data_IF_461857819682
#
_entry.id   IF_461857819682
#
_cell.length_a   1.000
_cell.length_b   1.000
_cell.length_c   1.000
_cell.angle_alpha   90.00
_cell.angle_beta   90.00
_cell.angle_gamma   90.00
#
_symmetry.space_group_name_H-M   'P 1'
#
loop_
_entity.id
_entity.type
_entity.pdbx_description
1 polymer ?
#
# COMPACT_ATOMS: atom_id res chain seq x y z
N UNK A 1 21.56 11.23 -4.07
CA UNK A 1 20.88 10.04 -5.26
C UNK A 1 19.79 10.35 -6.20
N UNK A 2 20.18 10.00 -7.24
CA UNK A 2 19.36 9.94 -8.23
C UNK A 2 18.31 9.24 -7.87
N UNK A 3 17.10 9.61 -8.40
CA UNK A 3 15.89 8.53 -7.92
C UNK A 3 16.20 7.21 -8.75
N UNK A 4 15.83 6.46 -8.52
CA UNK A 4 15.68 4.90 -9.88
C UNK A 4 14.43 5.26 -10.25
N UNK A 5 14.13 5.17 -11.48
CA UNK A 5 12.90 5.17 -12.22
C UNK A 5 12.35 4.10 -12.48
N UNK A 6 12.93 3.03 -11.95
CA UNK A 6 12.46 1.38 -11.79
C UNK A 6 11.35 1.47 -11.35
N UNK A 7 10.10 0.26 -11.42
CA UNK A 7 9.45 -0.29 -10.17
C UNK A 7 10.11 -0.85 -9.29
N UNK A 8 11.35 -1.48 -9.29
CA UNK A 8 11.87 -1.88 -8.26
C UNK A 8 12.50 -1.05 -7.04
N UNK A 9 12.92 0.40 -7.69
CA UNK A 9 13.08 1.24 -7.04
C UNK A 9 11.77 2.35 -6.04
N UNK A 10 10.93 2.10 -7.09
CA UNK A 10 9.46 2.59 -6.62
C UNK A 10 8.93 2.03 -5.66
N UNK A 11 9.12 0.51 -5.58
CA UNK A 11 8.41 -0.57 -4.72
C UNK A 11 9.29 -0.28 -3.35
N UNK A 12 10.75 -0.21 -3.21
CA UNK A 12 11.81 0.10 -2.18
C UNK A 12 11.05 1.29 -1.47
N UNK A 13 10.99 2.57 -2.02
CA UNK A 13 11.20 4.04 -1.89
C UNK A 13 9.48 3.79 -1.44
N UNK A 14 8.75 3.84 -2.08
CA UNK A 14 7.30 3.59 -1.48
C UNK A 14 6.61 2.82 -0.39
N UNK A 15 7.46 1.69 0.06
CA UNK A 15 7.52 0.79 1.00
C UNK A 15 7.90 1.80 2.27
N UNK A 16 9.02 2.13 2.06
CA UNK A 16 9.69 3.22 2.92
C UNK A 16 9.04 4.28 3.80
N UNK A 17 8.55 5.04 2.32
CA UNK A 17 7.41 6.07 2.26
C UNK A 17 6.16 5.75 3.51
N UNK A 18 5.46 4.40 3.27
CA UNK A 18 4.33 4.13 4.06
C UNK A 18 4.61 4.01 5.41
N UNK A 19 5.79 2.93 5.83
CA UNK A 19 6.15 3.35 6.95
C UNK A 19 6.85 4.47 8.08
N UNK A 20 6.98 5.55 7.36
CA UNK A 20 7.55 6.64 7.62
C UNK A 20 6.23 7.97 7.69
N UNK A 21 5.47 7.60 6.70
CA UNK A 21 4.33 8.78 6.82
C UNK A 21 3.56 8.66 8.19
N UNK A 22 3.39 7.79 8.83
CA UNK A 22 2.63 6.75 10.05
C UNK A 22 2.68 5.42 9.81
N UNK A 23 2.99 4.77 9.22
CA UNK A 23 2.32 3.28 9.42
C UNK A 23 1.01 2.57 9.10
N UNK A 24 0.32 4.24 8.55
CA UNK A 24 -1.15 4.33 8.44
C UNK A 24 -1.93 2.94 7.44
N UNK A 25 -3.11 2.58 7.85
CA UNK A 25 -3.92 2.08 7.17
C UNK A 25 -3.86 2.29 5.59
N UNK A 26 -3.54 1.25 4.63
CA UNK A 26 -3.82 1.58 3.38
C UNK A 26 -5.12 1.06 2.61
N UNK A 27 -5.91 2.18 2.38
CA UNK A 27 -6.86 1.97 1.70
C UNK A 27 -6.96 1.55 0.45
N UNK A 28 -5.90 1.74 -0.19
CA UNK A 28 -5.63 1.88 -1.58
C UNK A 28 -4.05 1.90 -2.10
N UNK A 29 -3.69 1.10 -3.03
CA UNK A 29 -2.26 1.56 -3.66
C UNK A 29 -2.18 0.77 -4.63
N UNK A 30 -1.20 1.56 -5.33
CA UNK A 30 -1.03 1.52 -7.07
C UNK A 30 0.29 2.03 -7.47
N UNK A 31 1.25 0.79 -8.23
CA UNK A 31 2.19 1.05 -8.63
C UNK A 31 1.94 0.99 -9.91
N UNK A 32 2.42 1.91 -10.84
CA UNK A 32 2.54 1.94 -12.21
C UNK A 32 3.27 2.31 -12.75
N UNK A 33 4.56 1.21 -13.61
CA UNK A 33 5.90 1.26 -13.80
C UNK A 33 6.65 1.91 -12.68
N UNK A 34 6.90 2.86 -12.37
CA UNK A 34 7.71 3.73 -11.74
C UNK A 34 7.07 4.54 -10.84
N UNK A 35 5.66 5.26 -11.11
CA UNK A 35 4.91 5.91 -10.30
C UNK A 35 4.24 4.95 -8.91
N UNK A 36 4.41 5.26 -7.98
CA UNK A 36 3.75 4.88 -6.68
C UNK A 36 2.91 5.58 -5.75
N UNK A 37 1.67 5.19 -5.61
CA UNK A 37 0.96 6.25 -5.05
C UNK A 37 -0.53 5.23 -4.06
N UNK A 38 -0.49 5.70 -2.86
CA UNK A 38 -1.34 5.23 -1.72
C UNK A 38 -2.21 6.61 -1.21
N UNK A 39 -3.23 5.89 -0.80
CA UNK A 39 -4.21 6.16 0.06
C UNK A 39 -4.04 5.66 1.12
N UNK A 40 -4.04 6.57 2.21
CA UNK A 40 -3.98 6.06 3.87
C UNK A 40 -4.90 6.70 4.52
N UNK A 41 -5.41 5.93 5.66
CA UNK A 41 -6.20 6.29 6.69
C UNK A 41 -5.32 6.76 7.69
N UNK A 42 -5.77 8.31 8.30
CA UNK A 42 -5.26 8.29 9.29
C UNK A 42 -5.42 7.82 10.79
N UNK A 43 -5.06 7.69 11.64
CA UNK A 43 -5.22 7.11 12.93
C UNK A 43 -5.92 7.70 13.86
N UNK A 44 -7.39 7.03 15.02
CA UNK A 44 -8.15 7.76 15.31
C UNK A 44 -7.06 8.62 16.35
N UNK A 45 -6.91 10.05 16.30
CA UNK A 45 -6.11 10.95 17.67
C UNK A 45 -5.16 11.33 16.95
N UNK A 46 -4.70 10.94 16.05
CA UNK A 46 -2.94 11.87 15.45
C UNK A 46 -3.13 13.07 14.72
N UNK A 47 -4.67 13.59 14.47
CA UNK A 47 -4.67 14.58 14.11
C UNK A 47 -5.16 15.76 15.39
N UNK A 48 -5.32 15.09 16.70
CA UNK A 48 -5.35 15.51 17.52
C UNK A 48 -7.08 16.18 18.06
N UNK A 49 -7.56 17.22 18.68
CA UNK A 49 -9.32 17.40 18.28
C UNK A 49 -8.91 18.22 17.43
N UNK A 50 -9.51 17.80 16.57
CA UNK A 50 -10.51 18.01 15.32
C UNK A 50 -11.41 19.40 15.43
N UNK A 51 -10.80 20.51 14.84
CA UNK A 51 -12.21 21.36 15.84
C UNK A 51 -13.70 21.69 15.07
N UNK A 52 -13.33 21.45 13.55
CA UNK A 52 -14.42 21.62 13.31
C UNK A 52 -14.79 21.97 11.56
N UNK A 53 -15.11 20.94 10.95
CA UNK A 53 -15.92 20.68 9.70
C UNK A 53 -16.96 21.66 9.48
N UNK A 54 -17.26 22.43 8.41
CA UNK A 54 -16.65 22.36 7.12
C UNK A 54 -15.39 23.15 6.91
N UNK A 55 -14.44 22.81 6.20
CA UNK A 55 -13.09 23.73 6.19
C UNK A 55 -13.29 24.51 4.65
N UNK A 56 -12.70 25.74 4.71
CA UNK A 56 -12.35 26.85 3.25
C UNK A 56 -10.86 27.35 3.61
N UNK A 57 -10.86 27.91 2.28
CA UNK A 57 -8.71 28.40 2.24
C UNK A 57 -9.14 29.81 3.24
N UNK A 58 -10.52 30.09 3.59
CA UNK A 58 -10.46 31.33 5.04
C UNK A 58 -10.57 30.73 6.39
N UNK A 59 -10.66 29.28 6.33
CA UNK A 59 -11.20 28.79 7.50
C UNK A 59 -9.74 27.17 7.39
N UNK A 60 -9.16 27.56 7.55
CA UNK A 60 -7.60 26.34 7.26
C UNK A 60 -8.26 25.36 8.24
N UNK A 61 -7.17 23.80 8.13
CA UNK A 61 -7.45 23.12 9.19
C UNK A 61 -6.35 23.38 9.79
N UNK A 62 -6.12 23.85 10.56
CA UNK A 62 -5.10 24.32 12.07
C UNK A 62 -4.50 23.04 12.31
N UNK A 63 -4.92 21.91 12.42
CA UNK A 63 -4.55 20.49 12.93
C UNK A 63 -3.76 19.67 11.98
N UNK A 64 -4.25 19.89 10.64
CA UNK A 64 -3.88 19.24 9.98
C UNK A 64 -2.06 20.08 9.04
N UNK A 65 -2.25 21.49 8.96
CA UNK A 65 -1.57 22.33 8.69
C UNK A 65 -0.33 21.89 10.13
N UNK A 66 -0.62 21.57 11.17
CA UNK A 66 -0.08 21.46 12.22
C UNK A 66 0.89 20.07 12.21
N UNK A 67 0.21 18.99 11.72
CA UNK A 67 0.74 17.66 11.79
C UNK A 67 1.71 17.68 10.51
N UNK A 68 1.53 18.03 9.28
CA UNK A 68 2.47 18.53 8.08
C UNK A 68 3.51 19.24 8.69
N UNK A 69 3.19 20.17 9.18
CA UNK A 69 4.62 21.67 9.80
C UNK A 69 5.65 20.45 10.69
N UNK A 70 5.38 19.51 11.27
CA UNK A 70 6.08 18.89 12.34
C UNK A 70 6.47 17.55 11.52
N UNK A 71 6.38 17.59 10.51
CA UNK A 71 6.99 16.91 9.66
C UNK A 71 8.06 16.96 8.42
N UNK A 72 7.34 18.46 8.45
CA UNK A 72 8.34 18.95 6.82
C UNK A 72 9.96 19.09 7.22
N UNK A 73 10.80 19.04 8.29
CA UNK A 73 12.11 18.74 8.49
C UNK A 73 12.46 17.59 8.93
N UNK A 74 11.76 16.58 8.62
CA UNK A 74 12.00 14.71 9.11
C UNK A 74 12.24 14.49 7.54
N UNK A 75 13.19 13.84 7.25
CA UNK A 75 13.47 12.89 5.63
C UNK A 75 12.39 11.63 5.85
N UNK A 76 11.60 11.28 4.73
CA UNK A 76 11.10 10.23 4.61
C UNK A 76 11.44 9.68 3.50
N UNK A 77 11.49 8.47 3.27
CA UNK A 77 12.31 7.60 2.11
C UNK A 77 13.54 7.84 1.93
N UNK A 78 14.30 8.66 2.61
CA UNK A 78 15.70 9.73 2.28
C UNK A 78 15.54 11.05 1.74
N UNK A 79 14.36 11.48 1.74
CA UNK A 79 13.57 12.47 0.78
C UNK A 79 12.91 13.37 1.82
N UNK A 80 12.93 14.66 1.88
CA UNK A 80 12.39 15.77 2.69
C UNK A 80 11.41 16.10 1.98
N UNK A 81 10.10 15.04 2.25
CA UNK A 81 8.54 15.37 1.86
C UNK A 81 8.13 16.82 1.90
N UNK A 82 6.92 16.96 1.18
CA UNK A 82 6.19 18.21 0.55
C UNK A 82 4.74 18.03 1.19
N UNK A 83 4.11 19.26 1.56
CA UNK A 83 2.71 18.51 1.48
C UNK A 83 2.08 19.54 1.51
N UNK A 84 0.82 19.48 0.17
CA UNK A 84 -0.45 19.84 0.41
C UNK A 84 -1.78 19.77 0.99
N UNK A 85 -2.29 20.25 1.88
CA UNK A 85 -3.39 20.57 2.63
C UNK A 85 -4.86 20.83 2.14
N UNK A 86 -5.38 20.13 1.19
CA UNK A 86 -6.70 19.96 0.58
C UNK A 86 -7.69 20.56 1.81
N UNK A 87 -8.26 22.15 1.96
CA UNK A 87 -8.96 22.69 2.70
C UNK A 87 -10.60 23.01 2.37
N UNK A 88 -10.77 21.81 1.17
CA UNK A 88 -12.20 22.24 0.77
C UNK A 88 -12.85 20.79 1.38
N UNK A 89 -13.85 20.93 1.80
CA UNK A 89 -15.01 19.79 2.64
C UNK A 89 -15.19 19.81 3.97
N UNK A 90 -15.99 18.51 4.54
CA UNK A 90 -16.18 18.25 5.72
C UNK A 90 -14.86 17.64 6.44
N UNK A 91 -13.64 16.94 5.90
CA UNK A 91 -13.03 16.36 6.47
C UNK A 91 -11.52 17.25 5.69
N UNK A 92 -10.43 17.40 6.22
CA UNK A 92 -8.78 17.44 5.47
C UNK A 92 -8.53 16.70 4.94
N UNK A 93 -7.62 16.57 4.08
CA UNK A 93 -6.77 15.91 3.05
C UNK A 93 -5.93 15.98 2.98
N UNK A 94 -4.72 15.32 3.32
CA UNK A 94 -3.16 15.70 2.84
C UNK A 94 -2.33 14.86 2.19
N UNK A 95 -2.09 15.68 0.68
CA UNK A 95 -1.21 15.39 -0.01
C UNK A 95 0.24 15.42 0.61
N UNK A 96 0.58 13.91 0.50
CA UNK A 96 2.49 13.69 0.27
C UNK A 96 2.65 13.97 -0.58
N UNK A 97 4.64 14.17 -1.27
CA UNK A 97 5.06 13.93 -2.07
C UNK A 97 6.40 14.05 -1.92
N UNK A 98 7.49 13.07 -2.34
CA UNK A 98 8.49 13.02 -2.09
C UNK A 98 9.33 13.42 -3.30
N UNK A 99 9.74 14.87 -3.35
CA UNK A 99 10.33 15.39 -4.48
C UNK A 99 11.69 14.60 -4.76
N UNK A 100 11.50 14.56 -6.84
CA UNK A 100 12.52 13.78 -6.72
C UNK A 100 12.34 12.47 -7.07
N UNK A 101 11.46 11.81 -6.70
CA UNK A 101 10.82 10.57 -6.72
C UNK A 101 9.63 10.62 -7.44
N UNK A 102 9.19 9.82 -8.27
CA UNK A 102 7.64 9.18 -8.21
C UNK A 102 6.65 8.73 -7.11
N UNK A 103 6.89 9.05 -5.89
CA UNK A 103 6.05 8.63 -4.66
C UNK A 103 4.91 9.54 -4.26
N UNK A 104 3.59 9.35 -4.28
CA UNK A 104 2.61 10.28 -3.69
C UNK A 104 2.30 9.30 -2.21
N UNK A 105 1.39 10.03 -1.92
CA UNK A 105 0.78 10.06 -1.11
C UNK A 105 -0.57 10.41 -0.23
N UNK A 106 -2.09 10.20 -0.28
CA UNK A 106 -2.79 10.74 0.18
C UNK A 106 -3.45 10.72 1.44
N UNK A 107 -2.98 11.33 2.61
CA UNK A 107 -4.29 10.68 4.10
C UNK A 107 -5.29 11.73 3.99
N UNK A 108 -6.23 10.42 4.66
CA UNK A 108 -7.94 11.14 4.80
C UNK A 108 -7.99 10.56 6.26
N UNK A 109 -9.51 11.45 6.47
CA UNK A 109 -9.55 10.88 7.61
C UNK A 109 -10.16 9.81 7.97
N UNK A 110 -10.64 9.48 9.40
CA UNK A 110 -11.22 8.22 9.58
C UNK A 110 -12.80 7.68 9.01
N UNK A 111 -13.35 9.02 9.05
CA UNK A 111 -14.40 9.42 8.88
C UNK A 111 -15.04 9.51 7.28
N UNK A 112 -13.90 9.27 5.96
CA UNK A 112 -14.05 9.55 4.38
C UNK A 112 -13.49 7.81 4.17
N UNK A 113 -13.57 6.95 5.50
CA UNK A 113 -12.87 6.09 4.84
C UNK A 113 -14.29 4.62 5.24
N UNK A 114 -14.84 4.28 4.69
CA UNK A 114 -16.34 3.17 4.80
C UNK A 114 -15.30 2.34 4.44
N UNK A 115 -16.46 0.57 5.28
CA UNK A 115 -15.93 -0.21 5.18
C UNK A 115 -16.16 -0.74 3.30
N UNK A 116 -17.05 -0.70 2.38
CA UNK A 116 -17.21 -0.81 1.27
C UNK A 116 -16.33 -0.50 0.60
N UNK A 117 -15.45 0.88 0.98
CA UNK A 117 -14.10 1.00 -0.11
C UNK A 117 -13.15 -0.31 0.10
N UNK A 118 -13.10 -0.62 1.00
CA UNK A 118 -12.31 -2.08 0.74
C UNK A 118 -12.98 -3.72 1.01
N UNK A 119 -14.24 -3.55 0.75
CA UNK A 119 -14.36 -4.60 0.64
C UNK A 119 -14.85 -5.47 1.97
N UNK A 120 -14.61 -4.67 3.11
CA UNK A 120 -14.72 -5.55 4.21
C UNK A 120 -16.17 -5.22 4.84
N UNK A 121 -16.88 -6.08 5.84
CA UNK A 121 -17.81 -5.92 6.53
C UNK A 121 -18.26 -4.85 7.74
N UNK A 122 -17.11 -4.64 8.24
CA UNK A 122 -16.64 -3.20 9.32
C UNK A 122 -15.02 -3.33 9.28
N UNK A 123 -14.98 -2.14 8.78
CA UNK A 123 -13.55 -1.19 9.53
C UNK A 123 -13.41 -1.50 11.36
N UNK A 124 -11.96 -2.06 12.00
CA UNK A 124 -11.81 -1.86 13.33
C UNK A 124 -10.17 -2.19 13.17
N UNK A 125 -9.84 -2.61 14.80
CA UNK A 125 -8.11 -2.84 14.94
C UNK A 125 -7.35 -4.00 14.15
N UNK A 126 -7.78 -4.79 13.42
CA UNK A 126 -7.28 -5.76 12.40
C UNK A 126 -6.58 -4.12 11.27
N UNK A 127 -7.22 -2.84 11.44
CA UNK A 127 -6.55 -2.09 10.31
C UNK A 127 -5.03 -2.03 10.39
N UNK A 128 -4.80 -1.78 11.82
CA UNK A 128 -3.37 -1.42 12.30
C UNK A 128 -2.23 -2.21 12.13
N UNK A 129 -2.37 -3.41 11.63
CA UNK A 129 -1.84 -4.35 11.08
C UNK A 129 -1.39 -4.56 9.68
N UNK A 130 -2.05 -4.13 8.89
CA UNK A 130 -2.15 -4.36 7.69
C UNK A 130 -1.36 -3.43 6.46
N UNK A 131 -1.07 -2.31 7.14
CA UNK A 131 -0.01 -1.67 6.64
C UNK A 131 1.58 -2.38 7.00
N UNK A 132 1.65 -3.41 7.80
CA UNK A 132 2.99 -4.18 7.90
C UNK A 132 3.16 -5.45 6.87
N UNK A 133 1.94 -5.96 7.02
CA UNK A 133 1.69 -7.03 5.49
C UNK A 133 1.61 -6.67 4.26
N UNK A 134 1.53 -5.48 3.84
CA UNK A 134 1.49 -4.78 2.35
C UNK A 134 2.85 -4.44 2.49
N UNK A 135 3.80 -3.89 3.33
CA UNK A 135 4.92 -3.59 3.00
C UNK A 135 6.13 -4.71 3.19
N UNK A 136 5.54 -6.00 4.15
CA UNK A 136 6.26 -6.63 3.31
C UNK A 136 6.05 -7.49 2.15
N UNK A 137 4.59 -7.49 1.51
CA UNK A 137 4.55 -7.73 0.33
C UNK A 137 5.27 -7.34 -0.67
N UNK A 138 5.28 -5.79 -0.12
CA UNK A 138 7.02 -4.67 -0.97
C UNK A 138 7.83 -5.30 -1.51
N UNK A 139 8.32 -5.77 -0.19
CA UNK A 139 9.82 -5.87 -0.04
C UNK A 139 10.12 -7.33 -1.14
N UNK A 140 9.61 -8.22 -0.51
CA UNK A 140 9.74 -9.57 -1.31
C UNK A 140 9.37 -9.76 -2.62
N UNK A 141 7.94 -8.15 -3.56
CA UNK A 141 8.54 -8.11 -4.50
C UNK A 141 9.40 -7.46 -5.46
N UNK A 142 10.23 -6.39 -4.73
CA UNK A 142 10.96 -5.70 -4.98
C UNK A 142 12.45 -7.09 -5.06
N UNK A 143 12.92 -7.30 -4.18
CA UNK A 143 13.72 -8.82 -4.07
C UNK A 143 13.75 -9.58 -4.71
N UNK A 144 12.76 -9.87 -5.99
CA UNK A 144 12.03 -10.82 -6.08
C UNK A 144 12.34 -10.34 -7.93
N UNK A 145 11.55 -9.25 -8.06
CA UNK A 145 12.24 -8.77 -9.27
C UNK A 145 13.65 -8.44 -9.40
N UNK A 146 14.48 -7.98 -8.68
CA UNK A 146 15.68 -7.70 -8.45
C UNK A 146 16.33 -9.00 -8.72
N UNK A 147 16.08 -10.15 -8.36
CA UNK A 147 16.96 -11.73 -8.49
C UNK A 147 16.41 -11.92 -9.89
N UNK A 148 15.08 -11.62 -10.83
CA UNK A 148 14.91 -12.13 -11.35
C UNK A 148 16.07 -10.97 -12.54
N UNK A 149 15.98 -9.57 -12.64
CA UNK A 149 16.49 -9.05 -13.15
C UNK A 149 18.25 -9.71 -13.48
N UNK A 150 18.63 -9.86 -12.17
CA UNK A 150 20.25 -10.63 -11.71
C UNK A 150 20.44 -12.32 -12.56
N UNK A 151 19.48 -12.88 -12.64
CA UNK A 151 19.57 -14.18 -13.29
C UNK A 151 19.42 -14.13 -14.70
N UNK A 152 18.36 -13.33 -15.09
CA UNK A 152 18.11 -13.47 -16.50
C UNK A 152 18.54 -12.42 -17.60
N UNK A 153 19.44 -11.73 -16.47
CA UNK A 153 20.00 -10.46 -17.55
C UNK A 153 18.48 -9.39 -17.92
N UNK A 154 19.53 -8.97 -18.94
CA UNK A 154 18.91 -7.11 -20.04
C UNK A 154 18.18 -6.37 -19.22
N UNK A 155 17.24 -5.55 -19.95
CA UNK A 155 16.08 -4.58 -19.37
C UNK A 155 15.79 -4.97 -17.70
N UNK A 156 15.37 -4.04 -16.70
CA UNK A 156 15.11 -4.22 -15.64
C UNK A 156 13.44 -4.48 -15.86
N UNK A 157 12.74 -5.53 -15.31
CA UNK A 157 11.51 -5.93 -15.66
C UNK A 157 10.78 -4.56 -14.62
N UNK A 158 9.63 -4.23 -15.89
CA UNK A 158 8.31 -3.25 -15.13
C UNK A 158 7.18 -4.15 -14.53
N UNK A 159 6.63 -3.50 -13.84
CA UNK A 159 5.28 -4.01 -13.35
C UNK A 159 4.09 -2.69 -13.00
N UNK A 160 3.45 -3.46 -13.43
CA UNK A 160 2.03 -2.70 -12.45
C UNK A 160 1.37 -3.52 -10.97
N UNK A 161 1.49 -2.72 -10.40
CA UNK A 161 0.89 -3.59 -8.93
C UNK A 161 -0.85 -2.98 -8.16
N UNK A 162 -1.31 -3.55 -7.81
CA UNK A 162 -2.70 -2.52 -7.32
C UNK A 162 -2.55 -3.64 -5.87
N UNK A 163 -3.27 -2.70 -4.71
CA UNK A 163 -3.34 -3.50 -3.69
C UNK A 163 -5.36 -3.49 -3.67
N UNK A 164 -5.63 -4.83 -3.47
CA UNK A 164 -7.06 -4.78 -2.90
C UNK A 164 -7.30 -5.64 -2.19
N UNK A 165 -8.55 -5.32 -1.17
CA UNK A 165 -8.73 -6.06 -0.36
C UNK A 165 -9.99 -7.37 -0.62
N UNK A 166 -9.89 -8.33 -0.39
CA UNK A 166 -10.77 -9.57 -0.88
C UNK A 166 -11.56 -10.19 0.26
N UNK A 167 -12.90 -10.34 0.14
CA UNK A 167 -13.64 -11.28 1.61
C UNK A 167 -12.82 -12.56 1.05
N UNK A 168 -12.88 -13.48 2.62
CA UNK A 168 -12.69 -14.87 2.10
C UNK A 168 -13.26 -15.46 3.28
N UNK A 169 -13.11 -16.52 3.51
CA UNK A 169 -13.76 -17.47 4.38
C UNK A 169 -13.28 -16.91 6.00
N UNK A 170 -14.21 -15.92 6.61
CA UNK A 170 -13.50 -15.33 8.19
C UNK A 170 -14.16 -16.53 9.05
N UNK A 171 -14.98 -16.72 9.28
CA UNK A 171 -15.69 -17.46 9.97
C UNK A 171 -14.63 -18.98 10.33
N UNK A 172 -13.78 -19.49 9.16
CA UNK A 172 -13.01 -20.68 9.46
C UNK A 172 -11.56 -20.12 10.29
N UNK A 173 -11.17 -19.36 9.95
CA UNK A 173 -10.52 -18.14 10.15
C UNK A 173 -10.30 -17.69 11.71
N UNK A 174 -11.25 -17.49 12.22
CA UNK A 174 -11.53 -17.01 13.63
C UNK A 174 -11.78 -18.43 14.18
N UNK A 175 -12.43 -19.54 14.06
CA UNK A 175 -12.25 -20.85 14.76
C UNK A 175 -11.07 -21.13 15.39
N UNK A 176 -10.55 -20.37 15.17
CA UNK A 176 -8.46 -20.92 15.55
C UNK A 176 -8.04 -20.26 16.52
N UNK A 177 -8.98 -18.60 16.97
CA UNK A 177 -8.04 -18.11 17.29
C UNK A 177 -8.61 -17.45 18.28
N UNK A 178 -7.88 -17.26 19.93
CA UNK A 178 -8.64 -17.21 21.01
C UNK A 178 -9.77 -15.37 20.75
N UNK A 179 -10.80 -15.49 21.61
CA UNK A 179 -11.90 -14.59 21.91
C UNK A 179 -11.11 -13.04 21.48
N UNK A 180 -10.28 -12.86 22.12
CA UNK A 180 -9.73 -11.75 22.74
C UNK A 180 -8.81 -11.20 21.39
N UNK A 181 -8.42 -12.16 20.81
CA UNK A 181 -7.35 -11.97 19.45
C UNK A 181 -8.53 -11.54 18.48
N UNK A 182 -9.56 -11.59 18.56
CA UNK A 182 -10.89 -11.43 16.65
C UNK A 182 -10.71 -10.57 16.48
N UNK A 183 -10.63 -9.40 16.88
CA UNK A 183 -10.96 -8.06 16.69
C UNK A 183 -9.52 -7.32 15.38
N UNK A 184 -8.72 -8.38 16.30
CA UNK A 184 -7.47 -8.21 15.14
C UNK A 184 -7.35 -9.17 14.24
N UNK A 185 -8.04 -9.97 14.05
CA UNK A 185 -7.88 -10.59 13.02
C UNK A 185 -8.74 -10.22 11.70
N UNK A 186 -8.25 -9.72 10.69
CA UNK A 186 -8.81 -9.10 9.18
C UNK A 186 -9.88 -9.71 9.06
N UNK A 187 -10.74 -8.97 8.58
CA UNK A 187 -12.06 -9.60 7.95
C UNK A 187 -12.22 -10.03 6.01
N UNK A 188 -11.43 -9.17 5.62
CA UNK A 188 -10.89 -9.25 4.72
C UNK A 188 -9.32 -9.82 4.38
N UNK A 189 -9.10 -10.21 2.78
CA UNK A 189 -7.00 -10.51 3.07
C UNK A 189 -7.18 -9.10 1.76
N UNK A 190 -5.65 -8.90 2.42
CA UNK A 190 -5.35 -7.66 1.36
C UNK A 190 -4.20 -8.75 0.12
N UNK A 191 -4.21 -8.06 -1.53
CA UNK A 191 -3.81 -9.00 -1.81
C UNK A 191 -3.14 -7.61 -3.34
N UNK A 192 -2.06 -8.35 -3.31
CA UNK A 192 -1.23 -6.99 -4.34
C UNK A 192 -1.12 -7.80 -5.96
N UNK A 193 -2.11 -7.40 -6.77
CA UNK A 193 -2.04 -7.92 -8.01
C UNK A 193 -1.38 -7.47 -8.84
N UNK A 194 -0.66 -8.45 -9.20
CA UNK A 194 0.73 -7.76 -10.53
C UNK A 194 0.17 -8.10 -11.48
N UNK A 195 0.71 -7.01 -12.19
CA UNK A 195 0.44 -7.18 -14.20
C UNK A 195 1.98 -6.87 -14.90
N UNK A 196 2.20 -7.72 -15.58
CA UNK A 196 3.80 -7.11 -16.03
C UNK A 196 3.52 -6.27 -17.10
N UNK A 197 3.91 -5.32 -16.92
CA UNK A 197 4.04 -4.00 -18.34
C UNK A 197 5.24 -4.33 -18.84
N UNK A 198 6.80 -4.26 -18.59
CA UNK A 198 7.70 -4.83 -19.37
C UNK A 198 8.13 -6.20 -18.52
N UNK A 199 8.68 -7.60 -19.57
CA UNK A 199 9.31 -8.75 -18.65
C UNK A 199 9.95 -9.25 -19.67
N UNK A 200 11.05 -9.67 -20.03
CA UNK A 200 11.02 -11.01 -20.64
C UNK A 200 10.97 -12.40 -20.53
N UNK A 201 10.23 -13.52 -21.07
CA UNK A 201 10.33 -14.60 -21.24
C UNK A 201 10.98 -15.36 -20.13
N UNK A 202 12.10 -15.08 -20.21
CA UNK A 202 13.45 -15.55 -19.27
C UNK A 202 13.11 -15.04 -17.98
N UNK A 203 13.21 -13.96 -17.75
CA UNK A 203 12.95 -12.81 -16.94
C UNK A 203 11.71 -13.64 -15.65
N UNK A 204 10.35 -13.63 -16.27
CA UNK A 204 9.10 -14.14 -16.29
C UNK A 204 9.18 -15.50 -15.50
N UNK A 205 9.98 -16.44 -16.26
CA UNK A 205 10.68 -17.88 -15.72
C UNK A 205 11.32 -17.83 -14.70
N UNK A 206 12.32 -16.81 -14.35
CA UNK A 206 12.81 -16.79 -13.51
C UNK A 206 12.41 -16.39 -11.97
N UNK A 207 11.25 -15.93 -12.18
CA UNK A 207 10.49 -14.95 -11.40
C UNK A 207 9.46 -16.52 -10.68
N UNK A 208 8.57 -16.82 -11.55
CA UNK A 208 7.85 -17.98 -11.07
C UNK A 208 8.64 -19.15 -10.28
N UNK A 209 9.79 -19.31 -10.39
CA UNK A 209 10.70 -19.87 -9.41
C UNK A 209 10.50 -19.27 -7.75
N UNK A 210 10.27 -18.68 -7.37
CA UNK A 210 9.97 -17.99 -6.14
C UNK A 210 8.54 -17.94 -5.46
N UNK A 211 7.68 -18.24 -6.71
CA UNK A 211 6.13 -18.70 -6.37
C UNK A 211 6.24 -20.28 -5.84
N UNK A 212 7.30 -20.99 -5.67
CA UNK A 212 6.89 -22.53 -5.45
C UNK A 212 5.83 -22.32 -4.36
N UNK A 213 4.88 -23.51 -4.57
CA UNK A 213 3.71 -24.25 -3.72
C UNK A 213 2.69 -22.59 -3.52
N UNK A 214 2.85 -21.79 -4.34
CA UNK A 214 1.80 -20.86 -5.28
C UNK A 214 0.60 -21.97 -5.69
N UNK A 215 -0.43 -21.28 -5.19
CA UNK A 215 -1.90 -22.06 -5.95
C UNK A 215 -2.39 -21.33 -6.77
N UNK A 216 -3.03 -21.72 -7.54
CA UNK A 216 -3.65 -21.47 -9.02
C UNK A 216 -5.20 -20.88 -9.19
N UNK A 217 -5.42 -20.36 -9.22
CA UNK A 217 -6.84 -19.33 -9.78
C UNK A 217 -7.07 -19.11 -11.02
N UNK A 218 -8.65 -18.09 -11.60
CA UNK A 218 -9.00 -18.34 -12.48
C UNK A 218 -9.34 -19.15 -13.80
N UNK A 219 -9.75 -18.70 -14.77
CA UNK A 219 -10.12 -18.98 -15.94
C UNK A 219 -9.25 -19.69 -16.84
N UNK A 220 -9.22 -20.67 -17.59
CA UNK A 220 -7.97 -20.77 -18.68
C UNK A 220 -7.74 -19.59 -19.39
N UNK A 221 -8.13 -18.79 -19.64
CA UNK A 221 -7.82 -17.39 -20.43
C UNK A 221 -7.31 -16.13 -19.28
N UNK A 222 -7.22 -16.36 -17.72
CA UNK A 222 -6.78 -14.96 -16.66
C UNK A 222 -5.93 -15.98 -16.18
N UNK A 223 -5.30 -17.30 -16.55
CA UNK A 223 -4.72 -18.09 -15.42
C UNK A 223 -3.98 -17.63 -14.19
N UNK A 224 -3.89 -17.31 -12.64
CA UNK A 224 -3.01 -16.32 -12.09
C UNK A 224 -2.73 -17.24 -10.87
N UNK A 225 -0.92 -17.23 -10.03
CA UNK A 225 -0.42 -17.88 -8.98
C UNK A 225 -0.90 -16.59 -7.93
N UNK A 226 -1.14 -17.46 -6.86
CA UNK A 226 -1.57 -16.96 -5.69
C UNK A 226 -0.70 -16.77 -4.96
N UNK A 227 0.52 -16.86 -4.03
CA UNK A 227 1.37 -16.41 -3.34
C UNK A 227 1.15 -16.11 -1.86
N UNK A 228 1.06 -16.90 -0.82
CA UNK A 228 0.77 -16.04 0.66
C UNK A 228 2.01 -16.04 1.18
N UNK A 229 2.44 -14.61 1.48
CA UNK A 229 3.20 -13.80 2.18
C UNK A 229 2.71 -13.81 4.03
N UNK A 230 2.60 -14.39 4.65
CA UNK A 230 2.05 -14.03 5.69
C UNK A 230 -0.09 -13.58 5.59
N UNK A 231 0.08 -12.12 6.24
CA UNK A 231 -1.06 -11.61 6.12
C UNK A 231 -1.43 -11.62 4.40
N UNK A 232 -0.44 -11.33 4.09
CA UNK A 232 -0.59 -10.75 2.37
C UNK A 232 -0.89 -11.93 1.14
N UNK A 233 -1.47 -11.57 0.01
CA UNK A 233 -1.30 -12.53 -0.96
C UNK A 233 -0.81 -12.12 -2.12
N UNK A 234 -0.04 -12.10 -2.92
CA UNK A 234 0.55 -11.71 -4.36
C UNK A 234 -0.15 -12.81 -5.10
N UNK A 235 -0.51 -11.94 -6.32
CA UNK A 235 -1.47 -12.57 -7.30
C UNK A 235 -0.67 -11.87 -8.58
N UNK A 236 -0.22 -13.34 -9.53
CA UNK A 236 0.40 -12.97 -10.80
C UNK A 236 0.36 -13.67 -11.62
N UNK A 237 0.43 -12.84 -13.19
CA UNK A 237 -0.32 -13.29 -14.40
C UNK A 237 0.34 -14.98 -14.60
N UNK A 238 -0.07 -15.67 -14.69
CA UNK A 238 0.69 -16.94 -15.38
C UNK A 238 1.48 -16.79 -16.76
#
# INVERSE_FOLDING_TARGET
MTADRSSIGALITGKAFMAQVGAYFPVSMALRGDVFEAIFMMREGDLGHRTSGPYSPERPPSEAMGWAQLRTGTAMAGYFPSFRIEAGGIWPRIHVTLPGTSVRGLIVMPEEVTAEAVNAPYLGAWQDQSSFDVRLGLDYLADWLGSCHQEAGGTAPSIDLDLVYRPYDYEASLARVDQRMRELVPPVRPVLELRWRSATPAQRRAFVKHLKGARKSGSRSDRRWNYRLGGIEVEVPR
#
